data_IF_963110054464
#
_entry.id   IF_963110054464
#
_cell.length_a   1.000
_cell.length_b   1.000
_cell.length_c   1.000
_cell.angle_alpha   90.00
_cell.angle_beta   90.00
_cell.angle_gamma   90.00
#
_symmetry.space_group_name_H-M   'P 1'
#
loop_
_entity.id
_entity.type
_entity.pdbx_description
1 polymer ?
#
# COMPACT_ATOMS: atom_id res chain seq x y z
N UNK A 1 -47.60 -23.86 47.19
CA UNK A 1 -47.14 -23.80 46.23
C UNK A 1 -46.86 -22.11 45.74
N UNK A 2 -44.78 -22.31 45.48
CA UNK A 2 -44.51 -21.27 44.71
C UNK A 2 -44.61 -20.81 43.12
N UNK A 3 -44.80 -20.15 42.54
CA UNK A 3 -45.50 -19.97 41.40
C UNK A 3 -43.82 -19.08 41.23
N UNK A 4 -42.99 -20.11 39.71
CA UNK A 4 -41.92 -18.89 39.76
C UNK A 4 -42.46 -18.74 38.45
N UNK A 5 -42.94 -17.37 38.11
CA UNK A 5 -42.54 -17.17 36.54
C UNK A 5 -41.37 -16.92 35.99
N UNK A 6 -41.27 -17.75 34.86
CA UNK A 6 -39.83 -17.56 33.98
C UNK A 6 -39.77 -16.10 32.78
N UNK A 7 -39.72 -15.19 32.90
CA UNK A 7 -39.64 -14.03 31.98
C UNK A 7 -38.73 -14.54 30.89
N UNK A 8 -38.85 -14.65 29.86
CA UNK A 8 -38.83 -15.38 28.65
C UNK A 8 -38.26 -13.43 28.11
N UNK A 9 -37.28 -13.53 27.98
CA UNK A 9 -36.36 -12.53 27.36
C UNK A 9 -36.26 -12.95 25.58
N UNK A 10 -37.63 -11.70 24.91
CA UNK A 10 -37.37 -11.87 23.53
C UNK A 10 -35.96 -11.20 23.08
N UNK A 11 -34.76 -11.74 22.84
CA UNK A 11 -33.93 -11.18 21.38
C UNK A 11 -34.91 -10.55 20.36
N UNK A 12 -35.10 -9.80 20.45
CA UNK A 12 -35.64 -9.30 18.53
C UNK A 12 -34.37 -8.74 17.98
N UNK A 13 -34.04 -9.26 17.01
CA UNK A 13 -33.08 -8.80 16.16
C UNK A 13 -32.98 -7.96 15.78
N UNK A 14 -32.56 -6.40 16.43
CA UNK A 14 -32.35 -5.32 15.41
C UNK A 14 -32.02 -5.32 14.23
N UNK A 15 -32.60 -5.85 13.30
CA UNK A 15 -31.96 -5.71 12.16
C UNK A 15 -31.94 -3.91 11.78
N UNK A 16 -30.80 -3.34 11.65
CA UNK A 16 -30.25 -2.08 11.52
C UNK A 16 -30.26 -1.68 9.63
N UNK A 17 -31.59 -1.23 9.51
CA UNK A 17 -31.44 -0.96 8.34
C UNK A 17 -30.43 0.37 8.09
N UNK A 18 -29.48 0.44 7.55
CA UNK A 18 -28.74 1.37 6.73
C UNK A 18 -29.29 1.76 5.80
N UNK A 19 -29.87 3.36 6.16
CA UNK A 19 -30.61 4.45 5.00
C UNK A 19 -29.25 4.60 4.11
N UNK A 20 -29.63 4.58 2.78
CA UNK A 20 -29.01 5.82 1.70
C UNK A 20 -29.75 7.13 1.29
N UNK A 21 -28.80 7.74 1.80
CA UNK A 21 -29.11 9.60 1.61
C UNK A 21 -28.33 9.97 0.17
N UNK A 22 -29.51 10.60 -1.17
CA UNK A 22 -28.66 10.89 -1.87
C UNK A 22 -28.42 12.46 -1.91
N UNK A 23 -27.30 12.87 -2.59
CA UNK A 23 -27.17 14.14 -2.23
C UNK A 23 -26.32 14.61 -3.56
N UNK A 24 -27.03 15.79 -3.80
CA UNK A 24 -26.26 16.43 -5.49
C UNK A 24 -27.49 17.49 -5.84
N UNK A 25 -26.50 17.99 -6.73
CA UNK A 25 -27.33 19.61 -7.07
C UNK A 25 -28.96 19.73 -7.79
N UNK A 26 -29.23 17.85 -8.20
CA UNK A 26 -30.56 18.04 -8.08
C UNK A 26 -31.40 16.93 -7.22
N UNK A 27 -30.91 16.81 -6.53
CA UNK A 27 -31.54 16.08 -5.21
C UNK A 27 -32.15 16.78 -4.24
N UNK A 28 -32.73 16.48 -3.46
CA UNK A 28 -33.18 17.01 -2.25
C UNK A 28 -32.41 17.77 -1.61
N UNK A 29 -31.09 16.79 -1.46
CA UNK A 29 -29.81 17.25 -0.47
C UNK A 29 -29.07 17.86 -1.55
N UNK A 30 -28.73 19.05 -1.14
CA UNK A 30 -27.63 19.76 -2.91
C UNK A 30 -26.66 19.75 -2.09
N UNK A 31 -26.40 19.58 -1.13
CA UNK A 31 -24.98 19.24 -0.62
C UNK A 31 -24.71 18.21 0.82
N UNK A 32 -23.29 17.81 0.82
CA UNK A 32 -23.12 16.48 1.61
C UNK A 32 -23.49 17.16 3.04
N UNK A 33 -23.43 18.38 3.67
CA UNK A 33 -23.38 19.19 4.88
C UNK A 33 -25.23 18.94 5.19
N UNK A 34 -25.70 19.03 4.09
CA UNK A 34 -27.21 19.16 4.72
C UNK A 34 -27.62 17.74 5.50
N UNK A 35 -27.05 16.57 5.03
CA UNK A 35 -27.48 15.40 5.61
C UNK A 35 -26.30 15.37 6.50
N UNK A 36 -25.35 16.12 7.44
CA UNK A 36 -24.47 15.91 8.66
C UNK A 36 -25.28 15.45 9.45
N UNK A 37 -26.14 16.51 10.32
CA UNK A 37 -27.26 15.96 11.29
C UNK A 37 -28.10 14.95 10.80
N UNK A 38 -28.31 14.54 10.05
CA UNK A 38 -29.74 14.12 9.73
C UNK A 38 -29.21 12.38 9.61
N UNK A 39 -28.18 12.00 9.45
CA UNK A 39 -27.84 10.57 9.07
C UNK A 39 -27.80 9.73 10.47
N UNK A 40 -28.14 8.68 10.65
CA UNK A 40 -27.77 8.05 11.63
C UNK A 40 -26.26 6.95 11.28
N UNK A 41 -26.06 5.90 12.43
CA UNK A 41 -24.90 4.90 12.23
C UNK A 41 -25.22 3.98 11.60
N UNK A 42 -24.32 3.73 10.52
CA UNK A 42 -23.99 2.43 9.62
C UNK A 42 -24.70 3.07 8.10
N UNK A 43 -25.25 4.44 8.20
CA UNK A 43 -26.01 5.15 6.69
C UNK A 43 -24.92 5.25 5.76
N UNK A 44 -25.69 5.25 4.37
CA UNK A 44 -24.75 4.98 3.21
C UNK A 44 -25.26 6.67 2.74
N UNK A 45 -24.15 7.61 2.66
CA UNK A 45 -24.00 8.75 1.57
C UNK A 45 -23.63 9.04 0.66
N UNK A 46 -24.15 8.65 -0.80
CA UNK A 46 -24.14 8.94 -2.48
C UNK A 46 -24.13 10.40 -2.87
N UNK A 47 -23.09 10.40 -2.97
CA UNK A 47 -22.73 11.74 -3.22
C UNK A 47 -22.62 12.28 -5.34
N UNK A 48 -23.65 12.61 -5.68
CA UNK A 48 -23.30 13.45 -7.24
C UNK A 48 -21.91 14.03 -7.15
N UNK A 49 -21.50 13.34 -8.54
CA UNK A 49 -20.04 13.95 -8.91
C UNK A 49 -20.86 15.59 -9.23
N UNK A 50 -20.06 16.95 -8.83
CA UNK A 50 -19.93 17.95 -8.77
C UNK A 50 -19.12 18.37 -7.86
N UNK A 51 -19.08 19.98 -8.00
CA UNK A 51 -18.46 21.23 -7.25
C UNK A 51 -18.92 21.10 -6.09
N UNK A 52 -18.66 21.05 -4.79
CA UNK A 52 -19.79 22.14 -3.73
C UNK A 52 -18.99 22.83 -2.95
N UNK A 53 -19.18 23.97 -3.33
CA UNK A 53 -18.22 25.07 -3.17
C UNK A 53 -18.33 26.02 -1.69
N UNK A 54 -17.50 26.05 -0.47
CA UNK A 54 -17.96 26.19 0.61
C UNK A 54 -18.37 25.22 1.21
N UNK A 55 -18.83 24.15 1.26
CA UNK A 55 -19.83 23.14 2.21
C UNK A 55 -18.60 22.53 2.78
N UNK A 56 -18.32 22.38 3.99
CA UNK A 56 -18.02 22.43 5.17
C UNK A 56 -18.81 21.81 6.08
N UNK A 57 -18.38 20.64 7.00
CA UNK A 57 -19.14 20.21 8.02
C UNK A 57 -18.69 19.13 8.67
N UNK A 58 -19.16 18.99 9.78
CA UNK A 58 -19.02 17.77 11.03
C UNK A 58 -19.56 16.57 10.99
N UNK A 59 -19.14 15.59 10.67
CA UNK A 59 -19.67 14.25 10.96
C UNK A 59 -19.54 13.71 11.88
N UNK A 60 -20.54 13.19 12.73
CA UNK A 60 -20.86 12.90 14.37
C UNK A 60 -21.21 11.12 13.92
N UNK A 61 -21.81 10.83 13.07
CA UNK A 61 -22.35 9.46 13.12
C UNK A 61 -21.18 8.61 12.72
N UNK A 62 -20.97 7.23 13.28
CA UNK A 62 -20.12 6.08 12.68
C UNK A 62 -20.92 4.85 11.89
N UNK A 63 -19.71 4.50 11.29
CA UNK A 63 -20.05 3.35 10.46
C UNK A 63 -20.70 3.99 8.86
N UNK A 64 -20.52 5.36 8.34
CA UNK A 64 -20.93 5.93 7.44
C UNK A 64 -19.95 5.36 6.02
N UNK A 65 -20.85 5.56 5.18
CA UNK A 65 -20.18 4.92 3.83
C UNK A 65 -20.57 6.11 2.93
N UNK A 66 -19.35 7.02 2.67
CA UNK A 66 -19.53 8.12 1.78
C UNK A 66 -18.95 7.98 0.25
N UNK A 67 -19.76 8.04 -0.66
CA UNK A 67 -19.52 7.53 -2.07
C UNK A 67 -19.53 8.43 -3.41
N UNK A 68 -18.70 9.28 -4.02
CA UNK A 68 -19.10 9.89 -5.02
C UNK A 68 -19.45 8.98 -6.12
N UNK A 69 -20.40 9.33 -6.78
CA UNK A 69 -21.27 8.76 -7.68
C UNK A 69 -20.99 9.47 -9.25
N UNK A 70 -20.88 8.71 -10.53
CA UNK A 70 -20.29 9.16 -11.70
C UNK A 70 -18.96 10.46 -11.74
N UNK A 71 -18.33 10.25 -10.98
CA UNK A 71 -16.91 10.70 -10.42
C UNK A 71 -16.62 10.94 -9.25
N UNK A 72 -16.00 12.41 -8.92
CA UNK A 72 -15.49 13.07 -7.84
C UNK A 72 -16.53 13.81 -7.44
N UNK A 73 -17.24 13.54 -6.24
CA UNK A 73 -17.31 15.25 -5.25
C UNK A 73 -16.66 15.88 -4.61
N UNK A 74 -16.46 16.84 -5.41
CA UNK A 74 -15.50 17.83 -5.19
C UNK A 74 -15.86 18.87 -3.93
N UNK A 75 -15.27 18.68 -3.28
CA UNK A 75 -15.54 19.72 -1.95
C UNK A 75 -14.29 20.56 -2.28
N UNK A 76 -14.92 21.81 -2.60
CA UNK A 76 -13.75 22.95 -3.07
C UNK A 76 -14.07 23.86 -1.39
N UNK A 77 -13.35 23.43 -0.67
CA UNK A 77 -13.61 24.65 0.65
C UNK A 77 -13.61 26.65 0.49
N UNK A 78 -12.68 26.83 -0.59
CA UNK A 78 -12.56 28.29 -1.33
C UNK A 78 -12.41 29.29 0.27
N UNK A 79 -10.77 28.31 0.59
CA UNK A 79 -10.72 29.02 2.07
C UNK A 79 -11.37 29.35 3.16
N UNK A 80 -12.51 28.24 3.27
CA UNK A 80 -13.31 27.97 4.60
C UNK A 80 -13.19 27.16 4.75
N UNK A 81 -13.21 26.45 6.43
CA UNK A 81 -13.32 25.27 7.44
C UNK A 81 -14.54 25.03 8.38
N UNK A 82 -14.71 23.75 8.54
CA UNK A 82 -15.51 23.40 9.52
C UNK A 82 -14.58 23.92 11.14
N UNK A 83 -15.40 24.97 11.89
CA UNK A 83 -14.92 25.03 12.85
C UNK A 83 -13.05 25.17 13.02
N UNK A 84 -12.90 26.04 11.72
CA UNK A 84 -11.42 27.00 11.33
C UNK A 84 -10.35 25.07 11.74
N UNK A 85 -10.87 23.91 11.75
CA UNK A 85 -10.24 22.83 11.20
C UNK A 85 -10.12 22.64 9.89
N UNK A 86 -11.12 22.45 9.11
CA UNK A 86 -10.92 21.19 7.96
C UNK A 86 -12.35 21.65 6.92
N UNK A 87 -12.36 20.75 5.73
CA UNK A 87 -13.46 21.09 4.94
C UNK A 87 -14.61 20.14 5.90
N UNK A 88 -13.96 18.75 5.90
CA UNK A 88 -14.48 17.71 6.77
C UNK A 88 -13.89 17.57 8.14
N UNK A 89 -14.72 17.40 9.46
CA UNK A 89 -13.96 17.32 10.77
C UNK A 89 -14.89 15.59 11.22
N UNK A 90 -14.20 14.53 11.24
CA UNK A 90 -14.62 13.44 11.55
C UNK A 90 -14.20 13.09 12.61
N UNK A 91 -15.70 13.06 13.72
CA UNK A 91 -15.97 12.56 15.09
C UNK A 91 -16.75 11.37 15.21
N UNK A 92 -16.87 10.58 14.48
CA UNK A 92 -17.45 9.49 14.24
C UNK A 92 -16.53 8.41 13.85
N UNK A 93 -17.06 7.15 14.08
CA UNK A 93 -16.02 6.24 14.01
C UNK A 93 -16.39 5.16 13.19
N UNK A 94 -15.16 4.86 12.64
CA UNK A 94 -15.10 3.65 11.62
C UNK A 94 -15.91 4.32 10.34
N UNK A 95 -15.87 5.60 10.19
CA UNK A 95 -15.99 5.60 8.35
C UNK A 95 -15.55 5.67 7.50
N UNK A 96 -15.56 5.55 6.15
CA UNK A 96 -15.05 4.80 5.25
C UNK A 96 -16.20 6.01 4.08
N UNK A 97 -14.53 6.24 3.32
CA UNK A 97 -14.75 7.63 2.19
C UNK A 97 -14.23 7.04 0.77
N UNK A 98 -14.96 6.99 -0.21
CA UNK A 98 -14.48 6.94 -2.07
C UNK A 98 -15.29 7.97 -2.38
N UNK A 99 -14.08 8.32 -3.54
CA UNK A 99 -14.15 9.11 -4.85
C UNK A 99 -14.48 10.48 -4.76
N UNK A 100 -14.01 10.60 -3.75
CA UNK A 100 -14.31 12.35 -3.13
C UNK A 100 -13.04 13.14 -2.72
N UNK A 101 -13.43 14.37 -3.61
CA UNK A 101 -11.95 15.03 -3.85
C UNK A 101 -12.11 16.20 -2.93
N UNK A 102 -10.89 16.47 -1.82
CA UNK A 102 -11.22 17.61 -1.29
C UNK A 102 -9.74 18.78 -1.47
N UNK A 103 -10.57 20.35 -1.86
CA UNK A 103 -9.70 20.92 -2.10
C UNK A 103 -9.93 22.63 -1.60
N UNK A 104 -8.66 23.49 -1.17
CA UNK A 104 -8.51 24.81 -1.38
C UNK A 104 -8.92 25.20 0.46
N UNK A 105 -8.43 24.28 1.41
CA UNK A 105 -9.11 24.51 2.87
C UNK A 105 -7.79 25.25 3.05
N UNK A 106 -8.33 26.22 3.75
CA UNK A 106 -7.18 27.43 4.96
C UNK A 106 -7.87 27.61 6.30
N UNK A 107 -6.74 27.86 7.05
CA UNK A 107 -7.29 28.39 8.20
C UNK A 107 -6.18 29.19 8.89
N UNK A 108 -6.35 30.20 9.70
CA UNK A 108 -5.61 30.72 10.94
C UNK A 108 -4.51 30.53 11.07
N UNK A 109 -4.09 28.89 11.68
CA UNK A 109 -3.04 28.09 12.52
C UNK A 109 -2.51 27.86 11.78
N UNK A 110 -2.75 27.62 10.51
CA UNK A 110 -2.27 26.95 9.46
C UNK A 110 -2.01 25.51 9.01
N UNK A 111 -2.83 25.14 9.56
CA UNK A 111 -3.14 23.07 9.61
C UNK A 111 -4.54 23.17 9.15
N UNK A 112 -5.50 23.44 8.02
CA UNK A 112 -6.70 23.48 7.48
C UNK A 112 -6.38 22.32 6.64
N UNK A 113 -7.10 21.10 7.05
CA UNK A 113 -7.32 19.90 6.15
C UNK A 113 -8.17 19.84 5.31
N UNK A 114 -8.24 18.82 4.51
CA UNK A 114 -8.95 17.98 3.92
C UNK A 114 -9.52 17.00 5.19
N UNK A 115 -9.68 16.38 5.83
CA UNK A 115 -9.97 15.79 6.82
C UNK A 115 -9.45 16.09 7.98
N UNK A 116 -10.14 16.24 9.02
CA UNK A 116 -9.82 16.32 10.36
C UNK A 116 -10.30 15.08 11.05
N UNK A 117 -9.66 14.14 11.20
CA UNK A 117 -10.19 13.07 11.76
C UNK A 117 -9.70 12.89 13.14
N UNK A 118 -10.85 13.04 14.39
CA UNK A 118 -11.08 13.19 15.42
C UNK A 118 -11.46 11.91 15.99
N UNK A 119 -12.28 11.41 15.28
CA UNK A 119 -13.01 9.71 15.90
C UNK A 119 -11.70 8.78 15.60
N UNK A 120 -12.24 7.30 15.92
CA UNK A 120 -11.89 6.05 16.15
C UNK A 120 -11.71 5.33 14.39
N UNK A 121 -10.80 5.18 14.08
CA UNK A 121 -10.76 4.33 12.47
C UNK A 121 -11.56 5.40 11.60
N UNK A 122 -10.53 5.27 10.66
CA UNK A 122 -11.15 6.02 8.76
C UNK A 122 -10.45 4.93 7.68
N UNK A 123 -11.38 4.78 6.91
CA UNK A 123 -11.01 4.16 5.55
C UNK A 123 -11.06 5.34 4.72
N UNK A 124 -9.78 5.54 3.26
CA UNK A 124 -10.02 6.33 2.47
C UNK A 124 -9.64 5.66 1.24
N UNK A 125 -10.56 5.67 -0.01
CA UNK A 125 -10.14 4.58 -1.10
C UNK A 125 -10.51 5.96 -2.49
N UNK A 126 -9.85 6.25 -2.95
CA UNK A 126 -10.35 6.51 -4.55
C UNK A 126 -10.08 8.04 -4.43
N UNK A 127 -10.11 8.75 -3.35
CA UNK A 127 -9.82 10.32 -2.62
C UNK A 127 -8.83 10.98 -3.53
N UNK A 128 -8.84 12.16 -3.48
CA UNK A 128 -7.91 13.22 -4.07
C UNK A 128 -7.63 14.45 -3.17
N UNK A 129 -6.72 15.01 -2.43
CA UNK A 129 -6.72 16.10 -1.76
C UNK A 129 -5.47 16.63 -2.35
N UNK A 130 -6.15 18.32 -2.15
CA UNK A 130 -5.14 18.99 -3.09
C UNK A 130 -5.48 20.62 -2.39
N UNK A 131 -4.08 21.16 -2.34
CA UNK A 131 -3.87 22.77 -2.07
C UNK A 131 -5.09 23.33 -1.09
N UNK A 132 -4.77 22.12 -0.37
CA UNK A 132 -5.13 22.53 1.22
C UNK A 132 -3.56 22.79 2.07
N UNK A 133 -3.94 23.26 3.47
CA UNK A 133 -2.89 23.43 4.06
C UNK A 133 -2.22 21.64 4.51
N UNK A 134 -2.95 21.00 4.85
CA UNK A 134 -2.83 19.63 5.40
C UNK A 134 -3.97 18.72 4.24
N UNK A 135 -3.58 17.37 3.53
CA UNK A 135 -4.26 16.96 3.24
C UNK A 135 -5.10 16.13 4.13
N UNK A 136 -4.64 15.39 4.77
CA UNK A 136 -5.67 14.70 5.82
C UNK A 136 -4.80 15.04 7.09
N UNK A 137 -5.40 15.37 8.30
CA UNK A 137 -4.30 15.66 9.70
C UNK A 137 -5.51 14.87 10.59
N UNK A 138 -4.90 13.21 11.39
CA UNK A 138 -5.43 13.12 11.87
C UNK A 138 -5.04 13.05 13.86
N UNK A 139 -5.54 13.26 14.82
CA UNK A 139 -5.53 13.35 16.04
C UNK A 139 -5.03 12.39 16.69
N UNK A 140 -4.90 12.44 17.60
CA UNK A 140 -4.13 11.45 18.93
C UNK A 140 -5.67 10.47 19.45
N UNK A 141 -5.42 8.90 18.98
CA UNK A 141 -6.33 8.18 19.48
C UNK A 141 -5.50 6.68 19.03
N UNK A 142 -5.05 6.50 20.28
CA UNK A 142 -4.47 5.00 20.13
C UNK A 142 -4.87 3.85 19.60
N UNK A 143 -6.35 3.76 19.47
CA UNK A 143 -7.29 2.84 19.15
C UNK A 143 -7.81 2.73 18.33
N UNK A 144 -7.39 3.84 17.27
CA UNK A 144 -7.67 4.34 15.90
C UNK A 144 -6.94 3.69 14.32
N UNK A 145 -7.19 2.94 13.54
CA UNK A 145 -6.26 2.30 12.91
C UNK A 145 -6.81 2.92 10.89
N UNK A 146 -6.01 3.84 10.37
CA UNK A 146 -6.05 4.44 9.14
C UNK A 146 -6.19 3.91 8.33
N UNK A 147 -7.02 3.52 7.17
CA UNK A 147 -6.07 2.79 6.05
C UNK A 147 -6.37 4.26 4.99
N UNK A 148 -5.89 3.82 4.13
CA UNK A 148 -5.62 4.59 2.85
C UNK A 148 -5.26 3.95 1.64
N UNK A 149 -5.75 3.72 0.21
CA UNK A 149 -5.59 3.25 -0.40
C UNK A 149 -5.94 3.80 -2.33
N UNK A 150 -5.30 3.83 -2.90
CA UNK A 150 -5.48 4.16 -3.87
C UNK A 150 -5.72 5.57 -4.38
N UNK A 151 -5.23 6.43 -3.09
CA UNK A 151 -5.36 8.12 -2.90
C UNK A 151 -4.67 8.89 -3.46
N UNK A 152 -4.98 10.00 -4.02
CA UNK A 152 -3.70 10.85 -4.49
C UNK A 152 -3.90 12.14 -3.62
N UNK A 153 -2.66 12.80 -3.41
CA UNK A 153 -2.35 13.69 -2.04
C UNK A 153 -1.49 14.71 -3.33
N UNK A 154 -1.42 15.95 -3.11
CA UNK A 154 -0.78 16.94 -4.22
C UNK A 154 -0.97 18.20 -3.72
N UNK A 155 0.59 19.13 -3.56
CA UNK A 155 0.34 20.07 -3.19
C UNK A 155 -0.43 20.97 -2.36
N UNK A 156 -0.70 20.33 -1.30
CA UNK A 156 -0.91 20.31 0.12
C UNK A 156 0.28 20.83 1.17
N UNK A 157 -0.01 22.04 1.52
CA UNK A 157 1.36 22.84 2.48
C UNK A 157 0.89 24.35 3.09
N UNK A 158 1.55 24.55 3.86
CA UNK A 158 1.58 26.27 4.10
C UNK A 158 2.65 27.14 4.17
N UNK A 159 3.80 26.17 3.48
CA UNK A 159 4.93 26.49 3.10
C UNK A 159 6.24 27.03 4.72
N UNK A 160 5.86 26.50 5.84
CA UNK A 160 5.68 26.48 6.98
C UNK A 160 6.86 25.39 7.49
N UNK A 161 6.91 24.56 7.10
CA UNK A 161 7.68 23.06 7.28
C UNK A 161 6.94 22.32 8.02
N UNK A 162 5.29 22.56 8.76
CA UNK A 162 4.74 21.95 9.77
C UNK A 162 3.19 21.60 9.20
N UNK A 163 2.83 21.91 7.77
CA UNK A 163 1.75 21.25 7.55
C UNK A 163 1.83 20.02 6.13
N UNK A 164 1.34 19.32 5.85
CA UNK A 164 1.66 18.06 4.69
C UNK A 164 0.63 17.27 4.17
N UNK A 165 1.26 17.03 3.17
CA UNK A 165 0.56 16.23 1.79
C UNK A 165 -0.36 14.84 3.28
N UNK A 166 -0.05 14.38 3.89
CA UNK A 166 -0.29 13.26 4.86
C UNK A 166 -0.24 13.68 6.44
N UNK A 167 -0.66 13.98 7.62
CA UNK A 167 -0.25 13.66 8.73
C UNK A 167 -0.87 13.16 9.80
N UNK A 168 -0.82 11.75 10.29
CA UNK A 168 -1.09 11.03 11.17
C UNK A 168 -0.53 11.40 12.18
N UNK A 169 -1.50 11.90 13.14
CA UNK A 169 -0.53 11.70 14.36
C UNK A 169 -0.62 10.32 15.42
N UNK A 170 -0.64 10.14 16.82
CA UNK A 170 -0.25 8.87 17.70
C UNK A 170 -1.71 8.29 17.56
N UNK A 171 -1.89 7.26 16.13
CA UNK A 171 -2.67 6.14 16.26
C UNK A 171 -2.36 5.27 16.51
N UNK A 172 -3.14 3.80 16.52
CA UNK A 172 -2.87 2.57 16.74
C UNK A 172 -1.74 1.86 15.20
N UNK A 173 -2.53 2.25 14.18
CA UNK A 173 -1.49 1.62 12.74
C UNK A 173 -2.20 2.19 11.88
N UNK A 174 -1.09 3.14 10.80
CA UNK A 174 -1.45 3.18 9.63
C UNK A 174 -1.06 2.02 8.12
N UNK A 175 -2.00 1.91 7.75
CA UNK A 175 -2.08 1.44 6.13
C UNK A 175 -2.14 2.21 4.93
N UNK A 176 -0.94 2.45 4.04
CA UNK A 176 -1.29 3.20 3.14
C UNK A 176 -0.56 2.17 1.61
N UNK A 177 -1.11 2.38 0.89
CA UNK A 177 -1.18 1.45 0.05
C UNK A 177 -1.43 2.07 -1.35
N UNK A 178 -0.99 1.80 -2.30
CA UNK A 178 -1.01 2.24 -3.72
C UNK A 178 -2.12 3.63 -4.05
N UNK A 179 -1.34 4.06 -3.08
CA UNK A 179 -1.55 5.77 -3.58
C UNK A 179 -0.29 6.27 -3.93
N UNK A 180 -0.50 8.05 -4.24
CA UNK A 180 0.27 8.74 -5.16
C UNK A 180 0.70 9.78 -4.65
N UNK A 181 1.66 10.29 -3.93
CA UNK A 181 1.88 11.20 -3.24
C UNK A 181 3.24 12.37 -4.04
N UNK A 182 2.71 13.75 -4.06
CA UNK A 182 3.49 14.08 -4.44
C UNK A 182 3.26 16.20 -4.35
N UNK A 183 4.49 16.76 -4.38
CA UNK A 183 4.47 18.32 -4.63
C UNK A 183 3.99 18.91 -3.12
N UNK A 184 4.47 18.18 -2.03
CA UNK A 184 4.23 18.68 -0.73
C UNK A 184 4.47 19.86 -1.06
N UNK A 185 3.91 21.01 -0.36
CA UNK A 185 4.90 22.60 -0.34
C UNK A 185 5.66 22.85 0.99
N UNK A 186 7.01 22.62 0.74
CA UNK A 186 7.49 22.69 1.84
C UNK A 186 7.56 21.43 2.75
N UNK A 187 6.34 21.30 3.92
CA UNK A 187 6.12 19.92 4.52
C UNK A 187 6.83 18.60 3.73
N UNK A 188 5.59 17.85 4.75
CA UNK A 188 6.28 16.32 3.92
C UNK A 188 5.39 15.64 3.19
N UNK A 189 5.92 14.37 2.41
CA UNK A 189 4.58 14.20 1.64
C UNK A 189 3.66 12.93 2.67
N UNK A 190 4.67 12.40 3.52
CA UNK A 190 4.21 11.43 4.33
C UNK A 190 4.88 11.96 5.90
N UNK A 191 4.04 12.28 6.99
CA UNK A 191 4.16 12.15 8.17
C UNK A 191 3.31 11.28 8.93
N UNK A 192 3.96 10.50 9.98
CA UNK A 192 2.86 9.24 10.47
C UNK A 192 3.66 9.43 11.96
N UNK A 193 2.76 9.37 12.93
CA UNK A 193 3.34 9.11 14.53
C UNK A 193 2.45 7.54 14.62
N UNK A 194 1.71 7.19 13.94
CA UNK A 194 1.06 5.64 14.12
C UNK A 194 2.39 4.86 15.03
N UNK A 195 1.67 4.14 15.68
CA UNK A 195 2.48 3.09 16.66
C UNK A 195 2.96 2.22 15.84
N UNK A 196 2.53 1.61 14.74
CA UNK A 196 2.52 0.58 13.70
C UNK A 196 2.16 1.26 11.83
N UNK A 197 3.33 1.13 11.39
CA UNK A 197 3.34 1.82 9.89
C UNK A 197 3.39 0.57 9.13
N UNK A 198 2.76 0.65 7.72
CA UNK A 198 2.51 -0.29 6.97
C UNK A 198 2.52 0.16 5.38
N UNK A 199 3.18 1.16 4.49
CA UNK A 199 3.65 1.71 3.78
C UNK A 199 4.43 1.14 2.57
N UNK A 200 3.02 0.45 1.61
CA UNK A 200 3.34 -0.73 0.29
C UNK A 200 2.81 0.34 -0.68
N UNK A 201 3.62 -0.53 -1.75
CA UNK A 201 3.07 0.02 -3.50
C UNK A 201 2.75 1.19 -3.77
N UNK A 202 3.53 2.20 -2.64
CA UNK A 202 2.93 3.83 -3.25
C UNK A 202 3.75 4.05 -4.41
N UNK A 203 3.07 5.71 -4.73
CA UNK A 203 4.43 6.35 -5.49
C UNK A 203 4.65 7.71 -4.54
N UNK A 204 5.48 7.66 -3.99
CA UNK A 204 6.21 9.07 -3.19
C UNK A 204 7.04 9.58 -3.87
N UNK A 205 6.48 10.76 -4.88
CA UNK A 205 7.89 11.65 -6.19
C UNK A 205 7.39 12.92 -5.52
N UNK A 206 8.49 13.55 -5.22
CA UNK A 206 8.32 15.06 -4.99
C UNK A 206 8.24 15.81 -6.15
N UNK A 207 8.71 14.75 -7.60
CA UNK A 207 8.68 15.29 -8.40
C UNK A 207 9.64 16.64 -9.16
N UNK A 208 9.32 18.05 -9.49
CA UNK A 208 9.84 19.30 -9.49
C UNK A 208 9.10 20.51 -8.09
N UNK A 209 8.56 19.61 -7.31
CA UNK A 209 8.55 19.98 -6.27
C UNK A 209 9.35 20.55 -4.95
N UNK A 210 9.18 20.99 -3.75
CA UNK A 210 9.92 21.43 -2.99
C UNK A 210 9.41 20.64 -1.66
N UNK A 211 9.20 19.92 -1.31
CA UNK A 211 8.76 18.51 0.09
C UNK A 211 10.37 18.55 0.65
N UNK A 212 10.18 18.28 1.92
CA UNK A 212 11.53 18.18 2.48
C UNK A 212 11.94 16.40 3.17
N UNK A 213 11.01 16.15 3.66
CA UNK A 213 10.85 14.52 3.41
C UNK A 213 9.61 13.70 2.91
N UNK A 214 9.91 12.78 1.61
CA UNK A 214 9.26 11.40 1.21
C UNK A 214 8.83 10.80 2.69
N UNK A 215 9.42 10.71 3.30
CA UNK A 215 8.38 9.65 4.72
C UNK A 215 9.14 10.29 5.88
N UNK A 216 8.41 10.46 7.07
CA UNK A 216 8.93 11.20 8.21
C UNK A 216 7.90 9.98 9.45
N UNK A 217 9.09 9.22 10.02
CA UNK A 217 8.05 8.36 11.02
C UNK A 217 8.96 8.86 12.64
N UNK A 218 8.93 9.96 12.74
CA UNK A 218 9.19 10.68 13.77
C UNK A 218 9.39 10.12 15.23
N UNK A 219 8.43 9.20 15.73
CA UNK A 219 8.46 8.50 16.92
C UNK A 219 8.72 7.08 16.69
N UNK A 220 9.03 6.82 16.02
CA UNK A 220 9.45 5.21 15.55
C UNK A 220 8.72 3.92 15.52
N UNK A 221 8.68 3.35 15.74
CA UNK A 221 7.74 2.06 15.99
C UNK A 221 8.15 0.72 15.16
N UNK A 222 7.47 -0.56 15.24
CA UNK A 222 7.52 -1.35 13.96
C UNK A 222 6.98 -0.76 12.73
N UNK A 223 7.82 -1.04 11.41
CA UNK A 223 7.46 -0.10 10.71
C UNK A 223 7.45 -1.20 9.07
N UNK A 224 6.77 -1.21 8.12
CA UNK A 224 7.35 -2.37 6.97
C UNK A 224 6.92 -1.01 5.64
N UNK A 225 8.42 -0.64 5.07
CA UNK A 225 8.48 0.35 3.98
C UNK A 225 8.66 -0.84 2.86
N UNK A 226 7.81 -1.12 1.65
CA UNK A 226 8.14 -2.13 0.76
C UNK A 226 7.42 -1.68 -0.53
N UNK A 227 8.47 -2.15 -1.54
CA UNK A 227 7.98 -2.18 -2.89
C UNK A 227 7.30 -0.35 -3.66
N UNK A 228 7.94 0.52 -2.83
CA UNK A 228 7.38 2.13 -3.31
C UNK A 228 8.74 2.72 -3.59
N UNK A 229 7.64 3.29 -4.85
CA UNK A 229 9.03 3.95 -5.55
C UNK A 229 8.98 5.54 -4.76
N UNK A 230 10.55 5.88 -4.79
CA UNK A 230 10.76 6.89 -4.05
C UNK A 230 11.63 7.81 -4.48
N UNK A 231 11.22 9.01 -4.85
CA UNK A 231 11.96 10.12 -5.73
C UNK A 231 11.92 11.40 -4.85
N UNK A 232 13.48 12.47 -4.52
CA UNK A 232 13.62 13.91 -4.29
C UNK A 232 14.00 14.37 -5.15
N UNK A 233 13.06 15.44 -5.45
CA UNK A 233 13.65 16.93 -6.26
C UNK A 233 14.65 17.44 -6.18
N UNK A 234 14.91 17.54 -7.14
CA UNK A 234 16.31 18.33 -7.28
C UNK A 234 16.35 20.20 -6.43
N UNK A 235 15.34 20.18 -6.07
CA UNK A 235 14.43 21.51 -5.42
C UNK A 235 14.16 21.12 -4.03
N UNK A 236 14.42 19.99 -3.52
CA UNK A 236 13.57 19.51 -2.32
C UNK A 236 14.38 20.74 -0.89
N UNK A 237 13.70 20.73 0.28
CA UNK A 237 14.04 21.27 0.56
C UNK A 237 15.18 21.22 1.79
N UNK A 238 15.29 19.54 2.35
CA UNK A 238 16.07 18.29 3.10
C UNK A 238 16.26 17.65 2.14
N UNK A 239 17.69 17.03 2.15
CA UNK A 239 18.34 16.00 1.26
C UNK A 239 18.21 14.52 1.69
N UNK A 240 17.26 14.82 2.82
CA UNK A 240 16.91 13.10 3.67
C UNK A 240 15.94 12.58 3.36
N UNK A 241 15.65 11.54 2.78
CA UNK A 241 14.08 10.84 2.06
C UNK A 241 13.64 10.26 3.47
N UNK A 242 14.25 9.51 3.96
CA UNK A 242 13.28 8.79 5.02
C UNK A 242 14.03 9.55 7.00
N UNK A 243 13.04 9.67 7.15
CA UNK A 243 13.47 10.00 8.51
C UNK A 243 12.56 9.05 10.04
N UNK A 244 13.61 8.63 11.06
CA UNK A 244 12.91 7.34 11.92
C UNK A 244 13.19 7.33 12.67
N UNK A 245 12.47 7.90 14.13
CA UNK A 245 12.66 8.28 15.83
C UNK A 245 13.09 9.54 15.73
N UNK A 246 13.68 10.50 14.85
CA UNK A 246 14.47 11.54 15.14
C UNK A 246 13.72 12.34 15.92
N UNK A 247 12.44 12.38 16.53
CA UNK A 247 11.59 12.69 17.83
C UNK A 247 11.62 12.42 18.52
N UNK A 248 12.50 10.89 19.06
CA UNK A 248 12.15 9.85 19.98
C UNK A 248 11.76 8.81 19.83
N UNK A 249 12.57 7.99 20.28
CA UNK A 249 11.47 6.07 19.94
C UNK A 249 11.16 5.94 21.13
N UNK A 250 9.72 6.26 21.32
CA UNK A 250 8.71 6.60 22.09
C UNK A 250 7.34 5.75 21.84
N UNK A 251 6.87 5.72 20.42
CA UNK A 251 5.90 4.29 19.97
C UNK A 251 6.37 2.75 20.87
N UNK A 252 4.63 2.52 21.33
CA UNK A 252 5.19 1.65 21.80
C UNK A 252 5.77 0.02 20.95
N UNK A 253 6.03 -0.83 20.94
CA UNK A 253 6.33 -2.10 20.50
C UNK A 253 8.13 -2.14 19.95
N UNK A 254 8.76 -3.02 19.48
CA UNK A 254 10.07 -2.64 18.83
C UNK A 254 9.99 -1.55 17.46
N UNK A 255 11.39 -0.82 18.26
CA UNK A 255 11.71 -0.08 16.99
C UNK A 255 12.19 -1.07 15.77
N UNK A 256 11.58 -1.16 14.89
CA UNK A 256 11.99 -2.32 13.92
C UNK A 256 11.58 -1.75 12.72
N UNK A 257 12.46 -1.07 11.89
CA UNK A 257 12.36 -1.10 10.04
C UNK A 257 12.74 -2.41 9.02
N UNK A 258 11.63 -2.83 8.54
CA UNK A 258 11.75 -3.66 7.31
C UNK A 258 11.60 -2.60 5.93
N UNK A 259 12.47 -2.29 5.26
CA UNK A 259 13.02 -0.90 4.51
C UNK A 259 13.35 -1.91 3.06
N UNK A 260 12.31 -2.70 2.07
CA UNK A 260 12.72 -3.62 1.18
C UNK A 260 12.15 -3.45 0.08
N UNK A 261 12.72 -4.11 -1.18
CA UNK A 261 11.92 -3.53 -2.82
C UNK A 261 11.88 -2.10 -2.92
N UNK A 262 12.47 -0.87 -2.30
CA UNK A 262 12.03 0.05 -3.03
C UNK A 262 12.79 0.22 -4.03
N UNK A 263 12.36 1.58 -5.06
CA UNK A 263 12.87 2.07 -6.09
C UNK A 263 13.29 3.26 -5.83
N UNK A 264 14.10 3.69 -5.62
CA UNK A 264 14.63 5.19 -5.11
C UNK A 264 15.84 6.21 -5.85
N UNK A 265 14.98 7.37 -6.17
CA UNK A 265 16.12 8.39 -7.33
C UNK A 265 16.25 9.22 -6.38
N UNK A 266 17.31 9.70 -6.55
CA UNK A 266 17.71 11.47 -6.00
C UNK A 266 18.42 12.12 -7.48
N UNK A 267 17.39 13.66 -7.28
CA UNK A 267 17.77 14.41 -8.41
C UNK A 267 18.44 15.19 -7.78
N UNK A 268 19.14 15.56 -6.79
CA UNK A 268 20.00 16.07 -6.16
C UNK A 268 21.68 15.74 -6.31
N UNK A 269 22.72 16.16 -5.79
CA UNK A 269 23.70 16.03 -5.77
C UNK A 269 24.24 15.65 -4.82
N UNK A 270 23.70 15.09 -3.61
CA UNK A 270 23.66 14.70 -2.25
C UNK A 270 22.44 13.84 -1.75
N UNK A 271 22.69 13.32 -0.93
CA UNK A 271 21.15 12.90 -0.25
C UNK A 271 21.46 11.40 1.20
N UNK A 272 20.37 11.57 1.67
CA UNK A 272 20.56 10.61 2.77
C UNK A 272 19.22 9.59 2.97
N UNK A 273 19.18 8.58 2.52
CA UNK A 273 18.16 7.57 2.34
C UNK A 273 17.73 7.09 3.26
N UNK A 274 18.00 6.98 4.55
CA UNK A 274 17.62 6.62 5.58
C UNK A 274 18.38 7.46 6.86
N UNK A 275 17.39 8.05 7.64
CA UNK A 275 18.15 9.41 8.75
C UNK A 275 17.33 8.37 10.14
N UNK A 276 18.13 7.47 10.46
CA UNK A 276 17.35 7.04 11.67
C UNK A 276 18.14 7.21 13.07
N UNK A 277 16.88 7.29 14.34
CA UNK A 277 17.45 7.25 15.39
C UNK A 277 18.50 6.21 15.76
N UNK A 278 19.40 6.41 16.52
CA UNK A 278 20.97 5.71 17.28
C UNK A 278 20.20 5.22 18.32
N UNK A 279 20.29 3.84 18.21
CA UNK A 279 19.68 2.83 19.19
C UNK A 279 18.04 2.40 18.99
N UNK A 280 17.85 2.40 18.27
CA UNK A 280 16.67 2.03 17.12
C UNK A 280 17.07 -0.02 17.23
N UNK A 281 15.94 -0.73 17.61
CA UNK A 281 16.25 -2.50 17.73
C UNK A 281 16.95 -2.83 16.42
N UNK A 282 16.36 -2.69 15.32
CA UNK A 282 16.17 -3.41 14.06
C UNK A 282 16.05 -2.63 12.56
N UNK A 283 17.21 -2.56 11.90
CA UNK A 283 16.84 -1.90 10.26
C UNK A 283 17.69 -3.40 9.65
N UNK A 284 16.31 -3.41 8.99
CA UNK A 284 16.18 -4.63 7.43
C UNK A 284 16.37 -3.74 6.46
N UNK A 285 17.33 -3.88 5.81
CA UNK A 285 17.35 -2.55 4.59
C UNK A 285 17.81 -3.89 3.51
N UNK A 286 17.02 -4.37 2.56
CA UNK A 286 17.40 -5.31 1.55
C UNK A 286 16.70 -5.03 -0.06
N UNK A 287 16.92 -5.40 -1.14
CA UNK A 287 16.71 -5.42 -2.52
C UNK A 287 16.20 -3.91 -3.11
N UNK A 288 16.64 -2.78 -2.79
CA UNK A 288 16.56 -1.49 -2.88
C UNK A 288 16.98 -1.65 -4.38
N UNK A 289 16.84 -0.42 -5.16
CA UNK A 289 17.36 0.02 -5.74
C UNK A 289 17.37 1.32 -5.27
N UNK A 290 18.49 2.31 -5.41
CA UNK A 290 18.90 3.37 -5.27
C UNK A 290 19.61 4.01 -6.01
N UNK A 291 19.03 4.67 -6.84
CA UNK A 291 19.78 6.05 -7.96
C UNK A 291 20.31 6.97 -7.57
N UNK A 292 21.24 7.65 -7.58
CA UNK A 292 21.48 8.96 -7.79
C UNK A 292 22.66 8.48 -6.44
N UNK A 293 23.45 10.44 -5.86
CA UNK A 293 24.26 10.30 -5.30
C UNK A 293 23.92 10.48 -3.76
N UNK A 294 24.12 9.35 -2.90
CA UNK A 294 23.17 9.07 -1.66
C UNK A 294 24.51 8.66 -0.49
N UNK A 295 24.43 8.82 0.32
CA UNK A 295 24.68 8.02 1.57
C UNK A 295 23.63 7.03 2.27
N UNK A 296 23.27 5.98 2.25
CA UNK A 296 22.93 4.72 2.56
C UNK A 296 21.99 5.23 3.88
N UNK A 297 22.96 5.48 5.09
CA UNK A 297 22.74 5.24 6.32
C UNK A 297 22.82 6.40 7.28
N UNK A 298 22.39 7.04 8.24
CA UNK A 298 22.98 8.01 8.82
C UNK A 298 22.11 7.53 10.56
N UNK A 299 22.98 7.28 11.06
CA UNK A 299 22.79 6.36 12.86
C UNK A 299 22.82 5.35 12.64
N UNK A 300 23.11 5.00 13.53
CA UNK A 300 23.23 3.36 14.72
C UNK A 300 22.28 2.54 14.68
N UNK A 301 21.32 1.39 14.09
CA UNK A 301 20.75 0.52 14.89
C UNK A 301 21.45 -0.58 15.27
N UNK A 302 20.75 -1.03 16.57
CA UNK A 302 21.44 -2.31 17.57
C UNK A 302 22.06 -3.50 16.33
N UNK A 303 20.36 -3.58 16.15
CA UNK A 303 20.80 -4.93 14.33
C UNK A 303 20.25 -3.97 13.06
N UNK A 304 21.56 -4.42 12.28
CA UNK A 304 21.46 -3.69 10.72
C UNK A 304 21.51 -5.21 9.77
N UNK A 305 20.38 -5.19 9.29
CA UNK A 305 20.69 -5.94 8.30
C UNK A 305 20.89 -5.52 6.95
N UNK A 306 21.81 -5.33 5.93
CA UNK A 306 21.89 -4.78 4.82
C UNK A 306 22.10 -6.19 3.36
N UNK A 307 21.36 -5.93 2.46
CA UNK A 307 21.35 -7.49 1.61
C UNK A 307 20.54 -6.76 0.32
N UNK A 308 21.49 -7.59 -0.91
CA UNK A 308 20.94 -7.22 -2.18
C UNK A 308 20.76 -5.83 -2.97
N UNK A 309 20.93 -4.48 -1.96
CA UNK A 309 20.71 -3.33 -2.23
C UNK A 309 21.73 -2.96 -3.67
N UNK A 310 21.19 -2.58 -4.46
CA UNK A 310 21.81 -2.01 -5.71
C UNK A 310 22.51 -0.50 -5.65
N UNK A 311 23.54 0.47 -5.53
CA UNK A 311 23.20 1.45 -5.13
C UNK A 311 24.68 1.86 -6.07
N UNK A 312 24.04 3.08 -7.21
CA UNK A 312 24.71 3.51 -7.73
C UNK A 312 24.55 5.33 -8.39
N UNK A 313 25.66 5.98 -8.02
CA UNK A 313 25.36 7.59 -8.49
C UNK A 313 24.94 7.49 -9.71
N UNK A 314 25.15 6.91 -11.13
CA UNK A 314 24.49 6.68 -12.75
C UNK A 314 23.25 6.79 -12.41
N UNK A 315 22.63 7.54 -13.01
CA UNK A 315 21.23 6.72 -13.27
C UNK A 315 21.24 5.66 -14.10
N UNK A 316 22.22 6.17 -15.26
CA UNK A 316 22.24 5.28 -16.53
C UNK A 316 22.62 4.20 -16.13
N UNK A 317 23.12 3.13 -15.39
CA UNK A 317 23.39 1.94 -14.67
C UNK A 317 22.47 1.19 -14.54
N UNK A 318 21.00 1.66 -13.96
CA UNK A 318 19.68 1.62 -13.71
C UNK A 318 19.17 0.77 -14.80
N UNK A 319 19.21 1.32 -15.99
CA UNK A 319 18.31 0.95 -17.53
C UNK A 319 16.75 1.07 -17.57
N UNK A 320 17.20 2.32 -16.55
CA UNK A 320 15.31 2.49 -16.22
C UNK A 320 14.56 2.95 -17.43
N UNK A 321 13.29 2.63 -18.11
CA UNK A 321 12.74 2.68 -19.14
C UNK A 321 12.30 4.78 -19.62
N UNK A 322 12.28 5.32 -18.40
CA UNK A 322 11.90 6.47 -18.65
C UNK A 322 11.98 7.56 -17.33
N UNK A 323 13.27 7.16 -17.00
CA UNK A 323 13.38 7.89 -15.61
C UNK A 323 13.01 9.52 -15.67
N UNK A 324 13.25 9.91 -16.53
CA UNK A 324 12.69 11.62 -16.79
C UNK A 324 10.86 11.67 -16.77
N UNK A 325 10.29 10.88 -16.86
CA UNK A 325 8.86 10.88 -16.62
C UNK A 325 8.70 10.23 -15.50
N UNK A 326 9.90 9.67 -14.69
CA UNK A 326 9.44 9.20 -13.24
C UNK A 326 9.02 7.37 -14.01
N UNK A 327 9.09 6.97 -14.85
CA UNK A 327 9.32 5.50 -14.98
C UNK A 327 10.73 4.64 -14.80
N UNK A 328 10.12 4.40 -13.42
CA UNK A 328 11.58 3.45 -13.04
C UNK A 328 11.68 2.23 -13.81
N UNK A 329 10.46 1.71 -14.14
CA UNK A 329 10.83 0.36 -14.52
C UNK A 329 12.28 -0.29 -15.14
N UNK A 330 12.33 -1.28 -15.20
CA UNK A 330 13.42 -1.81 -15.38
C UNK A 330 14.15 -2.10 -17.16
N UNK A 331 14.82 -1.88 -17.83
CA UNK A 331 14.67 -2.57 -18.79
C UNK A 331 15.39 -3.97 -18.88
N UNK A 332 15.70 -4.74 -19.64
CA UNK A 332 16.23 -6.25 -20.13
C UNK A 332 17.42 -6.24 -19.87
N UNK A 333 18.73 -5.22 -19.85
CA UNK A 333 19.74 -5.65 -19.37
C UNK A 333 19.98 -4.88 -18.09
N UNK A 334 18.86 -4.41 -17.13
CA UNK A 334 19.06 -3.96 -15.84
C UNK A 334 19.84 -4.90 -14.90
N UNK A 335 21.47 -4.81 -14.78
CA UNK A 335 21.46 -4.90 -13.59
C UNK A 335 20.71 -5.15 -12.29
N UNK A 336 19.94 -4.79 -12.20
CA UNK A 336 18.74 -4.98 -10.84
C UNK A 336 18.17 -6.18 -11.47
N UNK A 337 17.66 -6.71 -12.54
CA UNK A 337 16.94 -8.10 -12.91
C UNK A 337 17.46 -9.24 -12.25
N UNK A 338 16.44 -10.29 -11.85
CA UNK A 338 16.36 -11.25 -11.40
C UNK A 338 17.59 -11.24 -9.84
N UNK A 339 17.49 -10.46 -9.21
CA UNK A 339 19.07 -9.94 -8.43
C UNK A 339 18.62 -10.10 -7.07
N UNK A 340 17.41 -10.01 -6.61
CA UNK A 340 17.05 -10.18 -5.23
C UNK A 340 16.88 -11.13 -4.77
N UNK A 341 17.09 -10.92 -3.11
CA UNK A 341 17.13 -12.05 -1.82
C UNK A 341 15.39 -12.72 -1.49
N UNK A 342 14.99 -13.81 -1.99
CA UNK A 342 13.93 -14.13 -1.67
C UNK A 342 13.66 -15.00 0.08
N UNK A 343 13.01 -13.76 0.65
CA UNK A 343 12.56 -13.76 2.14
C UNK A 343 11.58 -15.13 2.64
N UNK A 344 11.92 -16.05 3.39
CA UNK A 344 11.07 -17.11 3.75
C UNK A 344 10.15 -16.36 5.12
N UNK A 345 10.30 -14.93 5.68
CA UNK A 345 10.07 -14.75 6.82
C UNK A 345 8.61 -13.32 6.70
N UNK A 346 7.20 -13.80 7.53
CA UNK A 346 7.00 -12.14 7.34
C UNK A 346 7.27 -11.37 8.51
N UNK A 347 6.54 -10.15 8.27
CA UNK A 347 6.39 -9.29 9.25
C UNK A 347 5.45 -8.30 9.49
N UNK A 348 4.75 -8.01 10.43
CA UNK A 348 3.65 -7.46 10.89
C UNK A 348 2.53 -8.30 9.81
N UNK A 349 2.29 -9.36 10.12
CA UNK A 349 1.58 -10.55 9.26
C UNK A 349 1.43 -10.16 7.68
N UNK A 350 2.77 -9.62 6.81
CA UNK A 350 3.09 -9.33 5.58
C UNK A 350 4.07 -10.52 5.22
N UNK A 351 4.27 -10.73 4.33
CA UNK A 351 5.19 -11.67 3.47
C UNK A 351 6.18 -10.47 3.31
N UNK A 352 7.55 -10.19 3.40
CA UNK A 352 8.41 -9.88 2.98
C UNK A 352 9.42 -10.28 1.29
N UNK A 353 8.49 -10.71 0.51
CA UNK A 353 8.58 -10.76 -0.66
C UNK A 353 6.82 -9.79 -1.43
N UNK A 354 7.09 -9.20 -2.36
CA UNK A 354 5.82 -8.08 -2.92
C UNK A 354 4.85 -9.42 -3.60
N UNK A 355 3.85 -8.67 -3.00
CA UNK A 355 2.99 -9.45 -4.37
C UNK A 355 2.51 -8.37 -5.28
N UNK A 356 2.25 -6.95 -4.74
CA UNK A 356 1.94 -6.47 -5.53
C UNK A 356 2.86 -4.89 -6.07
N UNK A 357 2.49 -4.20 -7.14
CA UNK A 357 3.14 -2.98 -7.73
C UNK A 357 2.36 -2.11 -7.86
N UNK A 358 2.59 -0.94 -7.94
CA UNK A 358 1.90 0.20 -8.17
C UNK A 358 1.70 0.32 -9.53
N UNK A 359 0.52 0.91 -10.13
CA UNK A 359 0.30 1.28 -11.32
C UNK A 359 0.22 3.09 -11.22
N UNK A 360 0.54 4.07 -11.87
CA UNK A 360 0.07 5.51 -12.11
C UNK A 360 -1.20 5.41 -12.53
N UNK A 361 -2.19 6.23 -12.36
CA UNK A 361 -2.30 7.15 -11.13
C UNK A 361 -2.30 6.77 -9.71
N UNK A 362 -2.84 5.74 -9.44
CA UNK A 362 -4.08 5.48 -8.46
C UNK A 362 -4.32 4.07 -8.31
N UNK A 363 -3.50 3.18 -9.06
CA UNK A 363 -3.71 1.85 -9.03
C UNK A 363 -2.73 0.71 -8.55
N UNK A 364 -3.07 -0.73 -9.13
CA UNK A 364 -2.01 -1.62 -8.97
C UNK A 364 -2.20 -2.58 -9.52
N UNK A 365 -1.28 -4.06 -9.91
CA UNK A 365 -1.01 -4.91 -10.78
C UNK A 365 -0.19 -5.99 -9.50
N UNK A 366 -0.65 -7.08 -9.26
CA UNK A 366 -0.01 -8.04 -8.87
C UNK A 366 1.21 -8.45 -9.66
N UNK A 367 2.14 -8.38 -8.67
CA UNK A 367 3.56 -8.35 -9.12
C UNK A 367 4.39 -9.75 -9.36
N UNK A 368 4.35 -10.18 -10.36
CA UNK A 368 4.64 -12.23 -10.67
C UNK A 368 6.51 -12.18 -10.96
N UNK A 369 6.46 -12.97 -10.09
CA UNK A 369 7.82 -13.12 -9.73
C UNK A 369 8.22 -14.73 -10.10
N UNK A 370 9.63 -15.23 -10.68
CA UNK A 370 9.56 -16.54 -10.92
C UNK A 370 10.69 -17.18 -10.28
N UNK A 371 10.50 -17.18 -8.69
CA UNK A 371 11.60 -17.32 -7.89
C UNK A 371 13.31 -16.84 -7.74
N UNK A 372 13.40 -15.59 -8.55
CA UNK A 372 14.17 -14.66 -8.91
C UNK A 372 13.48 -13.44 -8.98
N UNK A 373 13.15 -12.60 -7.77
CA UNK A 373 12.93 -11.63 -8.11
C UNK A 373 13.61 -10.31 -8.34
N UNK A 374 12.73 -9.48 -9.31
CA UNK A 374 13.99 -8.28 -9.53
C UNK A 374 14.31 -7.44 -8.09
N UNK A 375 15.22 -6.79 -8.13
CA UNK A 375 15.53 -5.29 -6.92
C UNK A 375 14.15 -4.21 -7.40
N UNK A 376 14.22 -3.68 -6.41
CA UNK A 376 13.56 -2.37 -6.49
C UNK A 376 11.87 -2.86 -6.33
N UNK A 377 11.18 -1.73 -6.80
CA UNK A 377 9.43 -1.45 -6.48
C UNK A 377 8.97 -2.54 -7.96
N UNK A 378 9.52 -2.65 -9.26
CA UNK A 378 8.57 -2.75 -9.77
C UNK A 378 8.96 -4.56 -10.82
N UNK A 379 8.60 -5.50 -10.70
CA UNK A 379 9.11 -6.59 -11.40
C UNK A 379 9.11 -6.52 -13.07
N UNK A 380 10.18 -6.84 -13.55
CA UNK A 380 10.25 -6.88 -15.23
C UNK A 380 9.40 -8.49 -15.91
N UNK A 381 8.20 -7.70 -16.08
CA UNK A 381 7.70 -9.37 -16.88
C UNK A 381 7.89 -9.05 -18.15
N UNK A 382 8.71 -10.36 -18.11
CA UNK A 382 8.96 -10.91 -19.62
C UNK A 382 8.32 -11.68 -20.18
N UNK A 383 7.46 -12.06 -21.12
CA UNK A 383 6.11 -13.39 -21.26
C UNK A 383 7.00 -13.93 -22.44
N UNK A 384 7.17 -14.75 -22.09
CA UNK A 384 8.59 -15.97 -22.94
C UNK A 384 6.31 -16.89 -23.26
N UNK A 385 6.35 -16.68 -25.30
CA UNK A 385 5.70 -17.31 -25.73
C UNK A 385 6.57 -19.28 -25.79
N UNK A 386 6.29 -19.78 -25.14
CA UNK A 386 6.94 -21.41 -25.91
C UNK A 386 6.18 -21.72 -25.96
N UNK A 387 5.86 -21.73 -27.90
CA UNK A 387 4.98 -22.70 -29.04
C UNK A 387 5.48 -24.32 -28.69
N UNK A 388 4.93 -24.70 -27.50
CA UNK A 388 4.81 -25.80 -27.50
C UNK A 388 3.33 -26.59 -27.37
N UNK A 389 2.64 -27.48 -28.50
CA UNK A 389 1.69 -28.18 -28.45
C UNK A 389 1.88 -29.50 -27.89
N UNK A 390 1.16 -29.19 -26.17
CA UNK A 390 0.62 -30.42 -25.52
C UNK A 390 -0.82 -30.96 -25.71
N UNK A 391 -0.58 -31.99 -26.13
CA UNK A 391 -1.76 -32.76 -26.51
C UNK A 391 -3.05 -33.21 -25.54
N UNK A 392 -2.41 -33.19 -24.35
CA UNK A 392 -3.31 -32.94 -23.18
C UNK A 392 -3.81 -31.69 -22.11
N UNK A 393 -4.08 -31.58 -21.61
CA UNK A 393 -4.74 -30.65 -20.39
C UNK A 393 -4.72 -31.02 -19.15
N UNK A 394 -4.36 -30.91 -18.41
CA UNK A 394 -4.16 -31.24 -17.04
C UNK A 394 -4.91 -30.35 -16.14
N UNK A 395 -5.65 -30.75 -15.18
CA UNK A 395 -5.92 -29.54 -14.39
C UNK A 395 -4.85 -29.90 -12.96
N UNK A 396 -4.85 -29.32 -12.25
CA UNK A 396 -3.70 -29.18 -11.22
C UNK A 396 -4.21 -28.01 -9.75
N UNK A 397 -4.19 -28.42 -8.52
CA UNK A 397 -4.45 -27.71 -7.59
C UNK A 397 -3.76 -27.48 -6.57
N UNK A 398 -3.51 -26.07 -6.41
CA UNK A 398 -2.09 -25.92 -5.18
C UNK A 398 -2.79 -25.89 -3.92
N UNK A 399 -2.05 -26.78 -2.71
CA UNK A 399 -2.65 -26.51 -1.20
C UNK A 399 -1.40 -25.89 -0.94
N UNK A 400 -2.07 -24.36 -0.16
CA UNK A 400 -1.45 -23.34 0.19
C UNK A 400 -0.71 -24.32 1.93
N UNK A 401 -1.40 -24.94 2.70
CA UNK A 401 -1.21 -25.67 4.12
C UNK A 401 0.06 -26.05 3.46
N UNK A 402 0.23 -26.97 2.77
CA UNK A 402 1.31 -27.91 2.53
C UNK A 402 2.17 -27.30 1.52
N UNK A 403 2.16 -26.38 0.76
CA UNK A 403 3.31 -25.71 -0.44
C UNK A 403 3.29 -27.06 -1.31
N UNK A 404 2.04 -27.89 -2.23
CA UNK A 404 1.67 -28.79 -2.94
C UNK A 404 1.02 -28.61 -4.05
N UNK A 405 1.86 -29.20 -4.92
CA UNK A 405 0.83 -29.43 -6.09
C UNK A 405 0.26 -30.87 -6.10
N UNK A 406 -0.99 -30.75 -6.18
CA UNK A 406 -1.85 -32.28 -6.59
C UNK A 406 -2.75 -32.19 -8.32
N UNK A 407 -1.99 -33.17 -9.18
CA UNK A 407 -2.81 -33.35 -10.17
C UNK A 407 -3.63 -34.26 -10.18
N UNK A 408 -4.96 -33.65 -10.76
CA UNK A 408 -6.45 -34.25 -10.89
C UNK A 408 -6.07 -35.13 -12.13
N UNK A 409 -5.65 -36.28 -12.15
CA UNK A 409 -5.06 -37.35 -13.37
C UNK A 409 -6.30 -38.06 -14.07
N UNK A 410 -7.99 -37.47 -13.47
CA UNK A 410 -9.13 -37.61 -13.99
C UNK A 410 -9.22 -39.47 -14.02
N UNK A 411 -8.90 -40.51 -12.96
CA UNK A 411 -8.61 -41.50 -12.75
C UNK A 411 -7.12 -42.26 -13.56
N UNK A 412 -6.26 -41.63 -14.09
CA UNK A 412 -5.21 -42.24 -14.36
C UNK A 412 -4.54 -42.86 -13.03
N UNK A 413 -4.09 -43.92 -13.41
CA UNK A 413 -3.37 -44.21 -11.89
C UNK A 413 -1.70 -43.72 -12.32
N UNK A 414 -1.31 -42.91 -11.91
CA UNK A 414 0.21 -42.52 -11.89
C UNK A 414 1.54 -43.17 -10.60
N UNK A 415 1.18 -43.51 -10.10
CA UNK A 415 1.38 -43.81 -8.39
C UNK A 415 3.23 -44.32 -8.73
N UNK A 416 3.28 -45.33 -9.77
CA UNK A 416 4.77 -45.35 -9.85
C UNK A 416 4.97 -45.32 -11.49
N UNK A 417 4.52 -44.86 -12.17
CA UNK A 417 5.07 -44.33 -13.04
C UNK A 417 6.25 -43.12 -13.19
N UNK A 418 7.28 -43.22 -14.07
CA UNK A 418 8.40 -42.34 -14.14
C UNK A 418 7.72 -41.24 -14.93
N UNK A 419 7.79 -39.81 -13.84
CA UNK A 419 6.99 -38.54 -14.02
C UNK A 419 8.08 -37.18 -14.22
N UNK A 420 8.25 -36.82 -15.23
CA UNK A 420 8.68 -35.50 -15.58
C UNK A 420 8.41 -34.37 -15.17
N UNK A 421 7.71 -33.70 -14.17
CA UNK A 421 7.21 -32.23 -13.94
C UNK A 421 8.38 -30.93 -14.50
N UNK A 422 8.40 -30.29 -15.34
CA UNK A 422 8.73 -29.26 -15.40
C UNK A 422 7.75 -28.13 -14.83
N UNK A 423 8.14 -27.04 -14.19
CA UNK A 423 7.21 -25.85 -13.53
C UNK A 423 7.65 -24.58 -14.65
N UNK A 424 7.04 -23.82 -14.96
CA UNK A 424 7.34 -22.85 -15.89
C UNK A 424 7.06 -21.56 -15.49
N UNK A 425 7.30 -20.34 -14.81
CA UNK A 425 7.20 -19.36 -14.90
C UNK A 425 6.41 -18.71 -16.32
N UNK A 426 5.65 -17.19 -15.80
CA UNK A 426 5.46 -16.56 -16.88
C UNK A 426 5.90 -16.30 -18.39
N UNK A 427 7.12 -16.34 -17.98
CA UNK A 427 8.46 -15.64 -18.64
C UNK A 427 9.37 -16.66 -19.23
N UNK A 428 9.11 -17.83 -18.69
CA UNK A 428 9.57 -18.91 -19.23
C UNK A 428 10.74 -19.69 -18.23
N UNK A 429 10.88 -19.19 -17.36
CA UNK A 429 12.00 -19.97 -16.34
C UNK A 429 11.52 -21.37 -16.10
N UNK A 430 12.46 -22.26 -15.99
CA UNK A 430 12.20 -23.36 -15.38
C UNK A 430 12.37 -23.87 -13.79
N UNK A 431 11.37 -24.54 -13.37
CA UNK A 431 11.48 -25.10 -12.01
C UNK A 431 11.14 -26.52 -12.23
N UNK A 432 12.14 -27.31 -11.78
CA UNK A 432 12.39 -29.10 -11.24
C UNK A 432 11.13 -29.49 -10.12
N UNK A 433 10.35 -29.28 -9.56
CA UNK A 433 9.71 -29.44 -8.54
C UNK A 433 10.02 -30.98 -8.20
N UNK A 434 10.08 -31.73 -6.97
CA UNK A 434 10.41 -32.61 -6.11
C UNK A 434 9.36 -33.15 -6.16
N UNK A 435 9.35 -34.59 -6.66
CA UNK A 435 8.08 -35.47 -6.63
C UNK A 435 8.17 -36.02 -4.97
N UNK A 436 7.27 -36.18 -4.00
CA UNK A 436 6.99 -36.90 -3.21
C UNK A 436 6.76 -38.29 -3.34
N UNK A 437 7.73 -39.27 -2.62
CA UNK A 437 7.76 -40.54 -3.09
C UNK A 437 6.76 -41.74 -1.75
N UNK A 438 6.16 -42.26 -2.76
CA UNK A 438 4.54 -42.95 -1.93
C UNK A 438 3.20 -42.51 -1.69
N UNK A 439 3.05 -41.07 -2.62
CA UNK A 439 1.91 -40.56 -2.34
C UNK A 439 1.47 -40.43 -4.29
N UNK A 440 0.85 -40.46 -4.23
CA UNK A 440 0.02 -40.51 -6.05
C UNK A 440 0.03 -38.88 -6.48
N UNK A 441 0.59 -38.39 -7.14
CA UNK A 441 0.68 -37.00 -8.22
C UNK A 441 0.96 -35.81 -7.48
N UNK A 442 1.69 -36.13 -6.08
CA UNK A 442 2.09 -34.83 -5.71
C UNK A 442 3.67 -34.43 -5.91
N UNK A 443 4.05 -32.92 -6.43
CA UNK A 443 4.84 -32.17 -6.39
C UNK A 443 4.94 -31.45 -5.18
N UNK A 444 6.34 -30.76 -4.71
CA UNK A 444 6.69 -30.12 -3.28
C UNK A 444 7.18 -28.88 -4.60
N UNK A 445 5.84 -28.07 -3.45
CA UNK A 445 6.46 -26.48 -4.56
C UNK A 445 6.84 -25.41 -3.19
N UNK A 446 7.68 -25.96 -2.00
CA UNK A 446 7.95 -25.26 -1.22
C UNK A 446 9.07 -24.26 -1.89
N UNK A 447 9.66 -24.33 -2.68
CA UNK A 447 10.63 -23.32 -3.01
C UNK A 447 10.14 -22.06 -3.96
N UNK A 448 8.69 -22.57 -4.63
CA UNK A 448 8.22 -21.20 -5.14
C UNK A 448 7.31 -20.07 -4.22
N UNK A 449 7.23 -19.18 -5.03
CA UNK A 449 6.73 -17.84 -4.41
C UNK A 449 5.04 -17.81 -4.76
N UNK A 450 4.35 -16.54 -4.23
CA UNK A 450 3.20 -16.64 -4.82
C UNK A 450 3.11 -15.76 -6.09
N UNK A 451 2.45 -16.70 -7.07
CA UNK A 451 2.28 -16.27 -8.46
C UNK A 451 1.47 -17.30 -9.59
N UNK A 452 1.39 -17.34 -11.17
CA UNK A 452 1.02 -18.24 -11.76
C UNK A 452 1.73 -18.64 -12.33
N UNK A 453 1.91 -19.90 -12.60
CA UNK A 453 2.47 -20.84 -13.35
C UNK A 453 1.86 -21.69 -13.98
N UNK A 454 2.71 -22.01 -15.11
CA UNK A 454 2.23 -23.51 -16.45
C UNK A 454 3.38 -24.43 -15.98
N UNK A 455 2.70 -25.64 -16.12
CA UNK A 455 3.41 -26.86 -15.95
C UNK A 455 3.53 -28.00 -17.26
N UNK A 456 4.90 -28.25 -17.49
CA UNK A 456 4.21 -29.97 -18.51
C UNK A 456 4.49 -30.85 -17.54
N UNK A 457 4.00 -32.05 -17.64
CA UNK A 457 4.40 -33.65 -17.54
C UNK A 457 4.53 -34.57 -18.41
N UNK A 458 5.76 -35.20 -18.79
CA UNK A 458 5.85 -36.37 -19.02
C UNK A 458 5.52 -37.06 -18.42
N UNK A 459 4.61 -38.13 -18.77
CA UNK A 459 4.32 -39.20 -17.67
C UNK A 459 4.39 -40.18 -19.51
N UNK A 460 5.45 -41.44 -19.35
CA UNK A 460 6.24 -42.47 -20.52
C UNK A 460 5.94 -41.43 -22.04
N UNK A 461 5.00 -41.72 -23.02
CA UNK A 461 5.36 -41.35 -24.17
C UNK A 461 4.19 -40.01 -24.13
N UNK A 462 3.53 -40.14 -23.35
CA UNK A 462 2.36 -38.91 -23.36
C UNK A 462 2.86 -37.24 -22.53
N UNK A 463 2.53 -36.46 -23.05
CA UNK A 463 2.63 -35.41 -22.37
C UNK A 463 1.37 -34.71 -22.19
N UNK A 464 1.75 -33.89 -20.75
CA UNK A 464 0.58 -32.87 -20.25
C UNK A 464 0.65 -31.59 -20.21
N UNK A 465 -0.24 -30.81 -19.76
CA UNK A 465 0.01 -29.28 -19.58
C UNK A 465 -0.83 -28.96 -18.81
N UNK A 466 -0.79 -27.48 -17.86
CA UNK A 466 -1.52 -26.65 -17.28
C UNK A 466 -1.28 -25.63 -16.34
N UNK A 467 -1.94 -25.38 -15.75
CA UNK A 467 -1.66 -23.87 -14.84
C UNK A 467 -1.97 -24.22 -13.63
N UNK A 468 -1.65 -23.38 -12.67
CA UNK A 468 -1.43 -23.29 -11.08
C UNK A 468 -1.58 -22.20 -10.77
N UNK A 469 -1.99 -21.60 -9.23
CA UNK A 469 -1.54 -20.50 -8.93
C UNK A 469 -1.23 -21.04 -7.45
N UNK A 470 -0.08 -20.51 -6.95
CA UNK A 470 0.67 -20.45 -5.93
C UNK A 470 0.00 -19.18 -4.89
N UNK A 471 -0.77 -19.36 -3.86
CA UNK A 471 -1.12 -18.53 -3.20
C UNK A 471 -0.68 -18.57 -1.81
N UNK A 472 -0.04 -17.97 -1.11
CA UNK A 472 0.66 -18.08 0.44
C UNK A 472 -0.72 -17.26 1.41
#
# INVERSE_FOLDING_TARGET
>A
MKINSIIILILIPFFGMSKTWLVGPTKTYTSPSAVSSLVADGDSILIDAAEYKKDVCLWKAHNLTFIGVGGFAHLNAEGTAYGGKAIWVITGNFNRLQNIEFSNCTVVDRNGAGIRLEGTGLTVSHCYFHNNQDGILAGDNPASDVVIEYTEFSHNGAGDGYSHNLYINHVRSLTFKFNYVHHAYYGHELKSRAYQNIILYNRITNEDGDASYEIDLPNGGPALIMGNIIQQSRYSDNNTFISYGREGLTNPGKHALCFLYNTLVNNEDKGIILNVQTGMDTLICANNLIAGKVTLLNGMPKGFINLNNFIQADLNVFEFRDALNYDYHLSKGSPGKDSAHVFNESFLSYELNPTHEYIHPVDSKFRYSDLHPDLGAHELQQVSLSKEYHKHRMEAFYLSDSKQLILDSKGTDLTNKPINCTVYSLDGKLFYPKRQLGVSNTFDLVELIPGIYAFTLKVNTEQYAGTFVVSR
#
